data_IF_848330356999
#
_entry.id   IF_848330356999
#
_cell.length_a   1.000
_cell.length_b   1.000
_cell.length_c   1.000
_cell.angle_alpha   90.00
_cell.angle_beta   90.00
_cell.angle_gamma   90.00
#
_symmetry.space_group_name_H-M   'P 1'
#
loop_
_entity.id
_entity.type
_entity.pdbx_description
1 polymer ?
#
# COMPACT_ATOMS: atom_id res chain seq x y z
N UNK A 1 -3.66 14.85 -4.26
CA UNK A 1 -2.27 14.21 -4.16
C UNK A 1 -1.43 14.30 -5.17
N UNK A 2 -0.36 14.96 -5.55
CA UNK A 2 0.86 14.62 -6.60
C UNK A 2 2.16 13.77 -6.04
N UNK A 3 2.00 13.16 -7.19
CA UNK A 3 3.07 11.89 -7.39
C UNK A 3 4.38 13.15 -7.31
N UNK A 4 5.21 13.09 -6.44
CA UNK A 4 7.01 14.21 -6.72
C UNK A 4 7.83 13.01 -6.90
N UNK A 5 8.67 13.23 -7.30
CA UNK A 5 10.11 12.35 -7.59
C UNK A 5 11.42 13.32 -7.20
N UNK A 6 11.76 12.78 -5.88
CA UNK A 6 12.74 13.78 -5.66
C UNK A 6 14.32 13.06 -6.17
N UNK A 7 15.10 13.62 -7.05
CA UNK A 7 16.27 13.10 -7.82
C UNK A 7 15.47 11.92 -8.30
N UNK A 8 14.76 11.66 -8.81
CA UNK A 8 14.54 10.28 -9.28
C UNK A 8 14.13 9.14 -8.52
N UNK A 9 14.10 9.98 -7.11
CA UNK A 9 13.55 8.43 -6.01
C UNK A 9 12.52 8.83 -5.32
N UNK A 10 11.23 7.75 -5.12
CA UNK A 10 10.37 8.41 -4.29
C UNK A 10 10.58 9.14 -3.21
N UNK A 11 9.42 10.03 -3.02
CA UNK A 11 9.42 11.32 -1.93
C UNK A 11 8.47 10.93 -1.08
N UNK A 12 8.25 9.92 -1.00
CA UNK A 12 7.09 9.38 -0.17
C UNK A 12 5.75 10.09 -0.05
N UNK A 13 5.42 10.97 -0.93
CA UNK A 13 4.01 11.45 -1.27
C UNK A 13 2.63 10.66 -0.82
N UNK A 14 2.58 9.30 -0.89
CA UNK A 14 1.46 9.03 -0.63
C UNK A 14 0.72 8.36 -1.75
N UNK A 15 1.22 8.65 -3.08
CA UNK A 15 0.16 8.71 -4.08
C UNK A 15 -0.29 7.22 -5.04
N UNK A 16 0.42 6.16 -4.48
CA UNK A 16 0.40 4.85 -4.82
C UNK A 16 0.38 3.68 -3.61
N UNK A 17 -0.60 4.83 -2.50
CA UNK A 17 -0.96 4.18 -1.50
C UNK A 17 -2.49 3.50 -1.32
N UNK A 18 -2.97 2.92 -2.21
CA UNK A 18 -4.11 2.15 -2.14
C UNK A 18 -4.87 1.21 -0.69
N UNK A 19 -6.03 1.09 -0.89
CA UNK A 19 -6.89 -0.08 -0.03
C UNK A 19 -6.99 -1.45 -0.36
N UNK A 20 -6.53 -1.48 -1.76
CA UNK A 20 -6.93 -2.91 -2.58
C UNK A 20 -5.39 -3.17 -2.93
N UNK A 21 -4.84 -4.05 -2.84
CA UNK A 21 -3.67 -4.55 -3.19
C UNK A 21 -3.09 -6.08 -3.02
N UNK A 22 -2.64 -6.64 -4.01
CA UNK A 22 -2.31 -7.84 -4.78
C UNK A 22 -1.38 -8.36 -3.69
N UNK A 23 -1.74 -9.36 -2.21
CA UNK A 23 -1.00 -9.89 -1.53
C UNK A 23 -0.53 -11.46 -1.50
N UNK A 24 0.45 -11.64 -1.66
CA UNK A 24 0.69 -13.22 -0.90
C UNK A 24 0.14 -13.52 0.34
N UNK A 25 0.13 -14.72 1.44
CA UNK A 25 -0.45 -15.05 1.90
C UNK A 25 1.02 -14.53 3.20
N UNK A 26 1.97 -14.91 2.98
CA UNK A 26 3.06 -14.77 3.63
C UNK A 26 3.27 -13.22 3.54
N UNK A 27 3.04 -12.06 2.96
CA UNK A 27 2.96 -10.81 2.92
C UNK A 27 1.96 -10.20 3.91
N UNK A 28 0.54 -11.06 3.38
CA UNK A 28 -0.41 -10.50 4.69
C UNK A 28 0.00 -10.64 6.08
N UNK A 29 0.59 -12.22 6.20
CA UNK A 29 0.76 -12.19 7.20
C UNK A 29 2.19 -11.17 8.37
N UNK A 30 2.87 -10.95 7.18
CA UNK A 30 3.93 -9.95 8.03
C UNK A 30 3.44 -8.77 8.04
N UNK A 31 2.12 -8.34 7.22
CA UNK A 31 2.14 -6.97 7.44
C UNK A 31 1.21 -7.02 8.93
N UNK A 32 0.23 -8.26 8.99
CA UNK A 32 -0.64 -8.28 10.15
C UNK A 32 0.43 -8.40 12.07
N UNK A 33 1.45 -8.56 11.60
CA UNK A 33 2.26 -8.89 12.71
C UNK A 33 2.84 -7.68 12.74
N UNK A 34 3.07 -6.86 11.53
CA UNK A 34 3.62 -5.05 11.99
C UNK A 34 2.69 -4.27 12.71
N UNK A 35 0.98 -4.58 12.22
CA UNK A 35 0.44 -3.71 12.46
C UNK A 35 -0.03 -4.32 14.24
N UNK A 36 0.21 -5.55 14.43
CA UNK A 36 0.03 -5.93 15.82
C UNK A 36 1.21 -5.27 17.00
N UNK A 37 2.26 -5.56 16.20
CA UNK A 37 3.97 -5.66 17.36
C UNK A 37 3.85 -3.84 17.36
N UNK A 38 3.43 -2.98 16.09
CA UNK A 38 3.45 -1.31 16.60
C UNK A 38 2.06 -0.90 16.62
N UNK A 39 0.89 -1.60 17.34
CA UNK A 39 -0.28 -1.16 17.88
C UNK A 39 -1.04 0.02 16.80
N UNK A 40 -0.83 -0.37 15.89
CA UNK A 40 -1.18 0.37 14.29
C UNK A 40 -3.08 0.19 14.37
N UNK A 41 -3.59 1.34 14.60
CA UNK A 41 -4.66 1.75 14.14
C UNK A 41 -5.18 2.27 12.67
N UNK A 42 -6.13 1.92 12.51
CA UNK A 42 -6.38 1.75 10.49
C UNK A 42 -6.70 3.60 10.48
N UNK A 43 -6.01 4.59 9.87
CA UNK A 43 -6.41 5.47 9.08
C UNK A 43 -7.58 6.05 7.95
N UNK A 44 -8.48 6.63 8.71
CA UNK A 44 -9.30 7.25 7.58
C UNK A 44 -9.48 8.83 7.08
N UNK A 45 -8.90 8.88 5.13
CA UNK A 45 -8.93 9.52 4.44
C UNK A 45 -10.00 10.57 4.17
N UNK A 46 -11.49 9.99 4.09
CA UNK A 46 -12.41 10.56 4.01
C UNK A 46 -13.66 10.21 5.28
N UNK A 47 -14.40 11.05 5.19
CA UNK A 47 -15.64 10.95 5.76
C UNK A 47 -16.26 9.80 5.95
N UNK A 48 -16.86 9.12 7.43
CA UNK A 48 -17.35 7.86 7.62
C UNK A 48 -18.45 7.26 6.44
N UNK A 49 -19.12 8.12 5.52
CA UNK A 49 -20.10 7.86 4.51
C UNK A 49 -19.46 7.74 3.28
N UNK A 50 -18.35 7.40 2.90
CA UNK A 50 -17.31 7.64 1.81
C UNK A 50 -16.46 6.02 1.98
N UNK A 51 -16.75 5.39 0.31
CA UNK A 51 -15.75 4.23 -0.03
C UNK A 51 -13.88 4.83 0.26
N UNK A 52 -13.48 4.64 1.60
CA UNK A 52 -11.75 5.07 1.85
C UNK A 52 -11.07 4.22 0.83
N UNK A 53 -10.98 4.31 -0.23
CA UNK A 53 -9.89 3.40 -1.06
C UNK A 53 -8.38 3.82 -0.79
N UNK A 54 -8.35 4.75 0.16
CA UNK A 54 -6.86 5.12 0.58
C UNK A 54 -6.45 3.80 1.22
N UNK A 55 -4.76 3.46 1.15
CA UNK A 55 -4.26 2.63 2.10
C UNK A 55 -4.54 3.06 3.52
N UNK A 56 -5.02 2.01 4.81
CA UNK A 56 -5.22 2.68 6.14
C UNK A 56 -3.88 2.93 6.82
N UNK A 57 -2.88 2.05 6.05
CA UNK A 57 -1.12 2.27 7.12
C UNK A 57 -0.75 3.83 6.73
N UNK A 58 -1.57 4.39 5.52
CA UNK A 58 -0.96 5.89 5.44
C UNK A 58 -1.44 6.79 5.98
N UNK A 59 -0.64 7.39 6.93
CA UNK A 59 -1.13 8.65 7.98
C UNK A 59 -1.53 10.05 7.53
N UNK A 60 -2.26 10.75 8.25
CA UNK A 60 -2.57 12.31 7.84
C UNK A 60 -2.11 13.18 7.56
N UNK A 61 -0.12 13.05 7.22
CA UNK A 61 0.41 13.73 6.37
C UNK A 61 1.09 13.01 5.24
N UNK A 62 0.62 12.01 4.93
CA UNK A 62 0.40 11.53 3.51
C UNK A 62 1.81 10.35 3.82
N UNK A 63 2.22 9.65 5.17
CA UNK A 63 3.01 8.67 5.32
C UNK A 63 2.96 7.98 5.61
N UNK A 64 3.75 7.00 4.65
CA UNK A 64 3.47 5.26 4.83
C UNK A 64 4.06 4.68 5.71
N UNK A 65 3.32 4.73 7.37
CA UNK A 65 3.45 3.98 8.41
C UNK A 65 3.97 2.31 8.57
N UNK A 66 4.22 1.90 7.38
CA UNK A 66 4.94 0.82 7.05
C UNK A 66 6.17 1.11 6.20
N UNK A 67 6.56 1.79 6.00
CA UNK A 67 7.08 2.15 4.78
C UNK A 67 8.69 1.60 4.26
N UNK A 68 9.32 1.10 5.07
CA UNK A 68 10.47 0.17 5.31
C UNK A 68 10.16 -1.33 5.02
N UNK A 69 9.20 -1.85 5.50
CA UNK A 69 8.49 -3.25 5.56
C UNK A 69 7.47 -3.18 4.57
N UNK A 70 7.32 -2.32 3.76
CA UNK A 70 6.61 -2.38 2.08
C UNK A 70 6.26 -4.02 1.76
N UNK A 71 5.27 -4.33 1.42
CA UNK A 71 5.37 -5.49 0.14
C UNK A 71 6.03 -5.61 -0.91
N UNK A 72 6.20 -6.55 -1.44
CA UNK A 72 6.71 -6.22 -2.63
C UNK A 72 6.07 -5.26 -3.63
N UNK A 73 4.79 -5.28 -3.76
CA UNK A 73 3.89 -4.88 -4.75
C UNK A 73 3.95 -3.32 -4.46
N UNK A 74 4.06 -3.21 -3.08
CA UNK A 74 3.90 -1.38 -2.97
C UNK A 74 5.55 -0.83 -3.11
N UNK A 75 6.40 -1.31 -3.36
CA UNK A 75 7.77 -1.39 -3.97
C UNK A 75 8.02 -1.22 -5.92
N UNK A 76 7.05 -2.21 -6.24
CA UNK A 76 7.03 -2.32 -7.54
C UNK A 76 5.95 -1.13 -7.97
N UNK A 77 4.66 -1.14 -7.77
CA UNK A 77 3.44 -0.20 -7.74
C UNK A 77 4.19 0.88 -7.33
N UNK A 78 4.53 1.94 -8.05
CA UNK A 78 4.62 3.06 -7.96
C UNK A 78 3.30 4.38 -8.65
N UNK A 79 3.26 5.43 -7.73
CA UNK A 79 2.63 6.86 -8.85
C UNK A 79 3.26 7.42 -9.88
N UNK A 80 4.39 7.25 -9.81
CA UNK A 80 5.39 7.85 -11.24
C UNK A 80 5.82 7.17 -12.54
N UNK A 81 4.90 5.71 -12.54
CA UNK A 81 4.76 4.89 -13.56
C UNK A 81 3.66 5.33 -13.99
N UNK A 82 3.73 5.06 -15.73
CA UNK A 82 2.14 5.16 -16.34
C UNK A 82 1.55 3.80 -16.82
N UNK A 83 0.57 3.15 -16.67
CA UNK A 83 0.02 2.33 -16.37
C UNK A 83 0.42 1.23 -16.74
N UNK A 84 1.20 1.58 -18.29
CA UNK A 84 1.52 -0.13 -19.09
C UNK A 84 2.87 0.15 -18.27
N UNK A 85 3.80 0.60 -17.60
CA UNK A 85 5.00 0.37 -16.70
C UNK A 85 5.03 -0.26 -15.25
N UNK A 86 3.64 0.44 -14.84
CA UNK A 86 3.41 -0.56 -13.79
C UNK A 86 2.73 -1.69 -14.02
N UNK A 87 2.00 -1.81 -15.16
CA UNK A 87 1.25 -3.33 -15.45
C UNK A 87 2.28 -4.22 -15.55
N UNK A 88 3.11 -4.14 -16.33
CA UNK A 88 4.47 -5.08 -16.33
C UNK A 88 5.19 -5.41 -15.77
N UNK A 89 5.12 -4.37 -14.79
CA UNK A 89 6.36 -4.56 -13.24
C UNK A 89 5.05 -5.41 -12.44
N UNK A 90 3.84 -4.80 -12.63
CA UNK A 90 2.76 -6.54 -11.55
C UNK A 90 2.94 -7.63 -11.75
N UNK A 91 2.60 -8.03 -13.10
CA UNK A 91 2.85 -8.72 -13.72
C UNK A 91 3.77 -10.19 -13.46
N UNK A 92 4.96 -9.07 -13.44
CA UNK A 92 6.40 -10.06 -13.59
C UNK A 92 6.60 -10.12 -11.69
N UNK A 93 5.91 -9.27 -10.95
CA UNK A 93 5.76 -9.48 -9.60
C UNK A 93 5.20 -10.25 -8.78
N UNK A 94 3.98 -10.46 -9.42
CA UNK A 94 2.83 -11.49 -9.76
C UNK A 94 3.33 -12.81 -9.96
N UNK A 95 3.67 -13.91 -8.86
CA UNK A 95 4.22 -14.70 -8.66
C UNK A 95 2.55 -15.08 -8.49
N UNK A 96 1.83 -16.76 -9.24
CA UNK A 96 0.42 -17.41 -9.72
C UNK A 96 -0.22 -16.90 -8.43
N UNK A 97 0.16 -16.58 -6.89
CA UNK A 97 -0.10 -16.89 -5.82
C UNK A 97 -0.63 -15.59 -5.26
N UNK A 98 -0.49 -14.45 -5.56
CA UNK A 98 -0.91 -13.06 -4.87
C UNK A 98 -2.05 -13.14 -5.04
N UNK A 99 -3.10 -12.45 -4.23
CA UNK A 99 -4.38 -11.95 -4.83
C UNK A 99 -4.98 -10.82 -3.97
N UNK A 100 -5.63 -10.13 -4.36
CA UNK A 100 -6.50 -9.16 -4.09
C UNK A 100 -6.56 -9.13 -2.89
N UNK A 101 -6.12 -7.88 -1.79
CA UNK A 101 -6.42 -8.10 -0.65
C UNK A 101 -7.30 -6.78 -0.04
N UNK A 102 -7.96 -6.59 0.98
CA UNK A 102 -8.32 -5.08 1.36
C UNK A 102 -7.68 -4.65 2.76
N UNK A 103 -6.70 -4.30 2.49
CA UNK A 103 -5.78 -3.85 3.17
C UNK A 103 -5.83 -3.09 4.55
N UNK A 104 -7.69 -2.91 4.92
CA UNK A 104 -8.03 -2.48 5.78
C UNK A 104 -8.87 -3.71 6.53
N UNK A 105 -8.96 -4.63 6.02
CA UNK A 105 -9.71 -6.27 6.78
C UNK A 105 -8.31 -6.45 7.65
N UNK A 106 -7.18 -5.86 7.35
CA UNK A 106 -5.99 -6.35 8.18
C UNK A 106 -5.74 -6.35 9.19
N UNK A 107 -6.78 -5.08 9.79
CA UNK A 107 -6.79 -4.71 11.21
C UNK A 107 -7.82 -5.14 11.80
N UNK A 108 -8.66 -6.42 11.65
CA UNK A 108 -10.14 -6.70 11.97
C UNK A 108 -9.93 -8.27 12.20
N UNK A 109 -8.51 -8.80 12.17
CA UNK A 109 -7.79 -10.13 12.31
C UNK A 109 -6.24 -10.56 13.31
#
# INVERSE_FOLDING_TARGET
>A
MVCNLKNGSCSKCGGCCSNILPLTNNEKNKIKKIIKKRKLKPSYHIPLNGFDMTCPVLDSNSRCRIYEDRPNICRVYRCDKSIEQGAVEFYRSLTAKAKPVIMRDLFNE
#
